data_IF_561422242438
#
_entry.id   IF_561422242438
#
_cell.length_a   1.000
_cell.length_b   1.000
_cell.length_c   1.000
_cell.angle_alpha   90.00
_cell.angle_beta   90.00
_cell.angle_gamma   90.00
#
_symmetry.space_group_name_H-M   'P 1'
#
loop_
_entity.id
_entity.type
_entity.pdbx_description
1 polymer ?
#
# COMPACT_ATOMS: atom_id res chain seq x y z
N UNK A 1 -11.59 -6.30 23.68
CA UNK A 1 -12.34 -6.67 22.31
C UNK A 1 -14.07 -6.51 22.12
N UNK A 2 -13.87 -5.69 21.01
CA UNK A 2 -15.67 -5.11 20.80
C UNK A 2 -16.42 -6.57 20.61
N UNK A 3 -15.75 -6.87 19.38
CA UNK A 3 -16.37 -8.10 19.05
C UNK A 3 -14.90 -8.67 18.28
N UNK A 4 -15.78 -9.95 17.96
CA UNK A 4 -14.99 -11.22 16.50
C UNK A 4 -15.78 -12.00 15.67
N UNK A 5 -15.68 -12.42 14.73
CA UNK A 5 -16.13 -12.70 13.85
C UNK A 5 -15.91 -13.07 12.59
N UNK A 6 -16.06 -14.59 12.46
CA UNK A 6 -15.50 -15.59 11.41
C UNK A 6 -16.50 -14.96 10.12
N UNK A 7 -15.42 -15.19 8.98
CA UNK A 7 -16.24 -15.00 7.69
C UNK A 7 -16.76 -16.51 6.89
N UNK A 8 -17.82 -16.81 7.10
CA UNK A 8 -18.39 -18.05 6.67
C UNK A 8 -19.66 -17.40 6.14
N UNK A 9 -20.06 -19.15 5.05
CA UNK A 9 -21.46 -18.85 4.39
C UNK A 9 -21.31 -17.58 3.84
N UNK A 10 -20.12 -17.44 2.93
CA UNK A 10 -19.82 -16.59 1.98
C UNK A 10 -20.14 -17.64 0.27
N UNK A 11 -21.12 -17.28 -0.21
CA UNK A 11 -21.81 -17.37 -1.67
C UNK A 11 -20.40 -17.73 -2.77
N UNK A 12 -19.53 -18.60 -3.48
CA UNK A 12 -18.62 -19.28 -4.22
C UNK A 12 -17.40 -18.97 -3.38
N UNK A 13 -17.50 -18.62 -1.87
CA UNK A 13 -16.18 -19.48 -1.31
C UNK A 13 -15.43 -20.48 -1.88
N UNK A 14 -14.21 -20.88 -1.40
CA UNK A 14 -13.96 -21.79 -1.77
C UNK A 14 -13.73 -23.09 -1.24
N UNK A 15 -14.17 -24.70 -0.99
CA UNK A 15 -14.16 -25.55 0.35
C UNK A 15 -13.21 -25.68 0.87
N UNK A 16 -11.79 -25.15 0.37
CA UNK A 16 -10.24 -25.34 0.51
C UNK A 16 -9.82 -23.67 0.98
N UNK A 17 -9.02 -23.47 1.56
CA UNK A 17 -8.27 -22.30 1.15
C UNK A 17 -7.19 -22.77 0.39
N UNK A 18 -6.83 -21.52 -0.83
CA UNK A 18 -5.13 -21.60 -1.55
C UNK A 18 -4.50 -21.38 -0.83
N UNK A 19 -3.90 -22.33 -2.15
CA UNK A 19 -2.18 -22.21 -0.97
C UNK A 19 -1.60 -20.95 -0.67
N UNK A 20 -1.13 -20.63 0.00
CA UNK A 20 -0.47 -18.98 0.13
C UNK A 20 1.29 -19.15 0.71
N UNK A 21 1.92 -18.33 0.80
CA UNK A 21 3.29 -18.46 1.57
C UNK A 21 3.20 -18.09 2.96
N UNK A 22 3.38 -18.51 3.66
CA UNK A 22 3.36 -18.55 5.10
C UNK A 22 3.59 -17.00 5.99
N UNK A 23 4.35 -15.86 5.23
CA UNK A 23 4.68 -14.64 5.20
C UNK A 23 3.26 -13.73 4.96
N UNK A 24 2.88 -14.09 3.74
CA UNK A 24 1.94 -13.33 3.40
C UNK A 24 0.14 -13.93 4.03
N UNK A 25 0.11 -15.06 3.96
CA UNK A 25 -1.24 -15.81 4.53
C UNK A 25 -2.45 -15.15 3.89
N UNK A 26 -3.57 -15.58 4.40
CA UNK A 26 -4.76 -15.47 3.99
C UNK A 26 -5.11 -13.86 3.91
N UNK A 27 -4.45 -13.09 5.03
CA UNK A 27 -5.26 -12.05 5.62
C UNK A 27 -4.18 -10.42 5.63
N UNK A 28 -3.19 -10.61 4.65
CA UNK A 28 -2.71 -10.10 4.34
C UNK A 28 -2.99 -8.39 4.12
N UNK A 29 -4.54 -7.96 3.32
CA UNK A 29 -4.69 -6.86 2.81
C UNK A 29 -5.18 -6.32 4.17
N UNK A 30 -4.23 -4.71 4.31
CA UNK A 30 -5.50 -3.96 5.30
C UNK A 30 -6.60 -3.78 4.87
N UNK A 31 -7.76 -3.61 6.01
CA UNK A 31 -8.97 -3.47 5.58
C UNK A 31 -9.13 -1.86 5.57
N UNK A 32 -10.31 -1.32 5.21
CA UNK A 32 -10.92 -0.01 4.84
C UNK A 32 -12.24 -0.07 5.21
N UNK A 33 -12.43 1.25 5.79
CA UNK A 33 -13.65 1.72 6.41
C UNK A 33 -14.45 3.19 5.93
N UNK A 34 -15.08 3.24 6.16
CA UNK A 34 -15.90 4.58 6.02
C UNK A 34 -16.55 5.16 7.40
N UNK A 35 -16.28 4.79 8.24
CA UNK A 35 -16.62 5.36 9.71
C UNK A 35 -17.68 4.76 10.44
N UNK A 36 -18.36 3.55 9.09
CA UNK A 36 -19.76 2.91 9.96
C UNK A 36 -19.24 1.44 9.63
N UNK A 37 -18.61 1.58 8.51
CA UNK A 37 -18.91 0.15 8.60
C UNK A 37 -17.08 -0.23 8.10
N UNK A 38 -16.59 -1.44 7.96
CA UNK A 38 -15.39 -1.89 8.16
C UNK A 38 -15.36 -3.27 6.64
N UNK A 39 -14.38 -2.62 6.20
CA UNK A 39 -14.33 -3.71 4.44
C UNK A 39 -13.21 -4.78 4.70
N UNK A 40 -13.22 -5.81 4.77
CA UNK A 40 -12.04 -6.70 4.49
C UNK A 40 -12.07 -7.36 3.05
N UNK A 41 -10.81 -8.23 3.03
CA UNK A 41 -10.74 -8.90 1.46
C UNK A 41 -9.73 -9.75 1.99
N UNK A 42 -10.13 -11.39 1.21
CA UNK A 42 -8.84 -12.39 2.08
C UNK A 42 -8.20 -13.07 0.54
N UNK A 43 -7.45 -13.84 1.08
CA UNK A 43 -6.55 -14.61 -0.23
C UNK A 43 -7.72 -15.69 -0.85
N UNK A 44 -8.81 -16.23 -0.22
CA UNK A 44 -10.14 -16.59 -0.52
C UNK A 44 -10.42 -15.99 -1.87
N UNK A 45 -10.61 -15.14 -1.51
CA UNK A 45 -11.13 -14.07 -2.97
C UNK A 45 -12.61 -13.59 -2.54
N UNK A 46 -13.14 -13.60 -0.63
CA UNK A 46 -14.01 -13.27 -0.08
C UNK A 46 -13.58 -12.16 0.05
N UNK A 47 -14.55 -11.00 -0.16
CA UNK A 47 -15.02 -9.90 0.63
C UNK A 47 -16.33 -9.61 0.73
N UNK A 48 -15.92 -8.96 2.27
CA UNK A 48 -17.35 -8.77 2.81
C UNK A 48 -17.19 -7.24 3.89
N UNK A 49 -18.18 -6.65 4.26
CA UNK A 49 -18.85 -5.41 5.03
C UNK A 49 -19.30 -5.91 7.07
N UNK A 50 -18.85 -5.41 7.43
CA UNK A 50 -19.30 -5.84 8.38
C UNK A 50 -19.73 -4.14 9.21
N UNK A 51 -21.00 -3.92 10.03
CA UNK A 51 -20.88 -2.68 10.65
C UNK A 51 -19.95 -2.59 12.13
N UNK A 52 -19.81 -1.37 12.86
CA UNK A 52 -19.03 -1.18 13.77
C UNK A 52 -19.54 -2.00 15.02
N UNK A 53 -20.77 -2.93 15.05
CA UNK A 53 -21.20 -3.67 16.07
C UNK A 53 -20.68 -5.30 15.67
N UNK A 54 -19.88 -5.35 14.53
CA UNK A 54 -19.97 -6.78 13.76
C UNK A 54 -20.65 -7.35 13.43
N UNK A 55 -21.95 -6.80 13.08
CA UNK A 55 -22.62 -7.68 11.98
C UNK A 55 -22.31 -7.60 10.68
N UNK A 56 -22.45 -8.30 9.82
CA UNK A 56 -22.23 -8.68 8.63
C UNK A 56 -23.11 -7.80 7.87
N UNK A 57 -23.11 -7.20 6.82
CA UNK A 57 -23.77 -5.88 6.08
C UNK A 57 -23.90 -6.70 4.95
N UNK A 58 -22.69 -7.51 4.53
CA UNK A 58 -22.70 -7.59 2.86
C UNK A 58 -21.61 -8.87 2.78
N UNK A 59 -21.86 -9.81 1.97
CA UNK A 59 -20.50 -10.56 1.32
C UNK A 59 -20.32 -11.38 0.06
N UNK A 60 -19.51 -11.07 -0.70
CA UNK A 60 -19.20 -11.75 -1.43
C UNK A 60 -17.95 -12.46 -1.92
N UNK A 61 -18.24 -13.23 -3.10
CA UNK A 61 -16.54 -14.17 -3.50
C UNK A 61 -16.44 -13.46 -4.96
N UNK A 62 -14.95 -12.87 -5.00
CA UNK A 62 -14.16 -12.15 -6.04
C UNK A 62 -13.59 -13.21 -7.26
N UNK A 63 -13.82 -14.29 -6.73
CA UNK A 63 -13.10 -15.86 -7.56
C UNK A 63 -11.75 -15.83 -6.74
N UNK A 64 -11.41 -17.16 -6.63
CA UNK A 64 -9.81 -17.06 -6.09
C UNK A 64 -9.11 -16.51 -7.20
N UNK A 65 -8.18 -15.99 -6.47
CA UNK A 65 -7.00 -15.08 -6.98
C UNK A 65 -6.02 -16.63 -7.06
N UNK A 66 -5.47 -16.34 -8.61
CA UNK A 66 -4.42 -17.11 -9.00
C UNK A 66 -2.89 -16.54 -8.61
N UNK A 67 -2.70 -16.25 -7.77
CA UNK A 67 -1.34 -15.64 -6.57
C UNK A 67 -0.55 -16.10 -6.02
N UNK A 68 0.53 -16.74 -6.43
CA UNK A 68 1.61 -17.61 -5.73
C UNK A 68 2.17 -17.32 -4.51
N UNK A 69 1.85 -15.96 -4.17
CA UNK A 69 2.16 -15.51 -2.48
C UNK A 69 0.98 -15.63 -1.90
N UNK A 70 -0.27 -15.40 -2.47
CA UNK A 70 -1.15 -14.80 -1.60
C UNK A 70 -2.08 -13.16 -2.09
N UNK A 71 -3.11 -13.27 -1.93
CA UNK A 71 -3.36 -11.95 -2.54
C UNK A 71 -3.07 -10.61 -1.44
N UNK A 72 -2.61 -9.81 -1.79
CA UNK A 72 -1.57 -9.04 -0.09
C UNK A 72 -2.61 -7.20 -0.80
N UNK A 73 -3.07 -7.04 -1.56
CA UNK A 73 -3.38 -5.63 -2.30
C UNK A 73 -4.69 -5.25 -1.03
N UNK A 74 -4.10 -3.66 -0.51
CA UNK A 74 -5.30 -3.69 0.27
C UNK A 74 -6.26 -2.75 0.07
N UNK A 75 -7.36 -2.48 0.80
CA UNK A 75 -8.50 -1.90 0.24
C UNK A 75 -8.53 -0.13 0.31
N UNK A 76 -9.30 -0.07 -0.30
CA UNK A 76 -9.49 2.05 -0.53
C UNK A 76 -11.04 1.69 0.08
N UNK A 77 -11.36 2.82 0.73
CA UNK A 77 -12.59 3.37 1.62
C UNK A 77 -12.90 4.81 0.91
N UNK A 78 -13.31 5.36 -0.50
CA UNK A 78 -14.02 6.60 -0.78
C UNK A 78 -15.61 6.77 -1.36
N UNK A 79 -15.81 7.64 0.01
CA UNK A 79 -17.24 7.88 -0.50
C UNK A 79 -18.30 6.44 -0.68
N UNK A 80 -19.30 6.41 -1.55
CA UNK A 80 -20.26 5.16 -1.66
C UNK A 80 -19.21 3.52 -1.97
N UNK A 81 -17.58 4.02 -2.41
CA UNK A 81 -17.03 2.92 -2.95
C UNK A 81 -15.72 2.24 -2.23
N UNK A 82 -15.69 0.97 -2.60
CA UNK A 82 -14.87 0.18 -1.71
C UNK A 82 -14.07 -0.41 -3.26
N UNK A 83 -12.65 0.22 -3.54
CA UNK A 83 -11.63 -0.17 -4.19
C UNK A 83 -11.12 -1.36 -4.12
N UNK A 84 -11.04 -2.00 -5.26
CA UNK A 84 -10.40 -3.40 -5.13
C UNK A 84 -9.07 -3.41 -6.40
N UNK A 85 -8.38 -3.79 -5.90
CA UNK A 85 -7.13 -4.23 -7.11
C UNK A 85 -6.78 -5.40 -7.25
N UNK A 86 -6.91 -6.13 -7.86
CA UNK A 86 -6.91 -7.59 -8.28
C UNK A 86 -6.48 -8.00 -9.00
N UNK A 87 -5.05 -8.44 -9.09
CA UNK A 87 -4.19 -8.99 -9.93
C UNK A 87 -3.68 -10.17 -10.08
N UNK A 88 -3.65 -11.19 -10.90
CA UNK A 88 -3.14 -12.44 -10.54
C UNK A 88 -2.78 -13.03 -12.11
N UNK A 89 -1.99 -13.72 -12.17
CA UNK A 89 -1.17 -14.47 -13.14
C UNK A 89 -2.24 -14.67 -13.90
N UNK A 90 -3.34 -14.79 -14.60
CA UNK A 90 -4.20 -14.43 -15.92
C UNK A 90 -4.80 -13.01 -16.12
N UNK A 91 -3.98 -12.07 -15.25
CA UNK A 91 -4.69 -11.10 -15.79
C UNK A 91 -5.28 -10.08 -14.50
N UNK A 92 -5.02 -8.69 -14.45
CA UNK A 92 -5.69 -7.95 -13.65
C UNK A 92 -7.32 -7.48 -13.74
N UNK A 93 -7.42 -6.97 -12.51
CA UNK A 93 -8.47 -6.11 -12.47
C UNK A 93 -8.74 -4.99 -11.33
N UNK A 94 -9.02 -3.64 -12.42
CA UNK A 94 -9.56 -2.39 -11.06
C UNK A 94 -10.59 -2.90 -10.86
N UNK A 95 -11.59 -2.67 -9.91
CA UNK A 95 -12.87 -2.42 -9.51
C UNK A 95 -13.49 -1.57 -8.39
N UNK A 96 -14.62 -0.74 -8.45
CA UNK A 96 -15.39 -0.69 -7.18
C UNK A 96 -16.57 -1.25 -6.75
N UNK A 97 -16.63 -1.00 -5.50
CA UNK A 97 -17.86 -2.20 -5.19
C UNK A 97 -19.24 -1.07 -4.28
N UNK A 98 -19.81 -0.93 -4.27
CA UNK A 98 -20.96 0.17 -3.37
C UNK A 98 -20.33 -0.73 -1.75
N UNK A 99 -20.46 0.54 -1.09
CA UNK A 99 -20.19 0.30 0.57
C UNK A 99 -21.16 -0.41 0.83
N UNK A 100 -22.85 -0.20 0.49
CA UNK A 100 -23.59 -0.33 1.17
C UNK A 100 -24.49 -2.14 0.88
N UNK A 101 -24.04 -2.60 -0.08
CA UNK A 101 -24.67 -3.80 -0.69
C UNK A 101 -23.41 -4.99 -1.33
N UNK A 102 -22.17 -3.71 -1.76
CA UNK A 102 -21.34 -5.10 -2.04
C UNK A 102 -21.27 -5.28 -4.03
N UNK A 103 -22.42 -4.60 -4.22
CA UNK A 103 -22.37 -4.57 -6.16
C UNK A 103 -21.12 -4.08 -6.72
N UNK A 104 -20.92 -4.40 -7.75
CA UNK A 104 -19.79 -3.75 -8.26
C UNK A 104 -20.51 -2.21 -9.61
N UNK A 105 -19.93 -1.65 -9.18
CA UNK A 105 -20.48 -0.05 -9.72
C UNK A 105 -19.46 -0.10 -11.16
N UNK A 106 -18.49 -0.06 -11.21
CA UNK A 106 -17.31 -0.55 -12.44
C UNK A 106 -16.48 -1.26 -12.26
N UNK A 107 -16.27 -1.91 -13.15
CA UNK A 107 -15.13 -3.14 -13.46
C UNK A 107 -14.23 -2.68 -14.84
N UNK A 108 -12.84 -2.50 -14.75
CA UNK A 108 -11.71 -2.90 -15.88
C UNK A 108 -11.28 -3.88 -15.77
N UNK A 109 -10.88 -4.53 -17.13
CA UNK A 109 -9.51 -5.62 -16.78
C UNK A 109 -8.07 -4.53 -16.91
N UNK A 110 -7.25 -5.14 -16.34
CA UNK A 110 -6.05 -5.00 -16.69
C UNK A 110 -5.28 -5.84 -17.30
N UNK A 111 -4.15 -5.17 -18.52
CA UNK A 111 -3.84 -5.72 -19.08
C UNK A 111 -1.90 -5.57 -18.80
N UNK A 112 -1.80 -6.68 -17.36
CA UNK A 112 -0.68 -6.53 -16.52
C UNK A 112 -0.63 -7.84 -16.15
N UNK A 113 0.67 -7.50 -15.47
CA UNK A 113 1.21 -8.92 -14.72
C UNK A 113 0.72 -9.03 -13.41
N UNK A 114 0.61 -10.27 -12.45
CA UNK A 114 0.38 -10.00 -11.18
C UNK A 114 1.35 -8.99 -10.60
N UNK A 115 0.73 -8.56 -9.46
CA UNK A 115 1.19 -7.43 -8.37
C UNK A 115 0.69 -8.10 -7.06
N UNK A 116 1.53 -7.12 -5.86
CA UNK A 116 1.60 -7.46 -4.67
C UNK A 116 1.00 -5.65 -4.02
N UNK A 117 1.07 -4.65 -5.21
CA UNK A 117 1.18 -3.53 -4.45
C UNK A 117 -0.50 -3.18 -4.08
N UNK A 118 -0.77 -2.04 -3.67
CA UNK A 118 -2.34 -1.54 -2.96
C UNK A 118 -2.59 -0.09 -3.86
N UNK A 119 -3.74 -0.12 -4.50
CA UNK A 119 -3.95 0.93 -5.31
C UNK A 119 -4.04 2.36 -4.28
N UNK A 120 -3.17 3.57 -4.70
CA UNK A 120 -3.73 4.39 -3.94
C UNK A 120 -4.44 5.91 -4.38
N UNK A 121 -5.18 6.79 -3.32
CA UNK A 121 -5.52 7.71 -4.37
C UNK A 121 -4.93 8.91 -3.89
N UNK A 122 -4.91 9.70 -4.94
CA UNK A 122 -4.05 11.13 -5.03
C UNK A 122 -4.96 11.99 -5.54
N UNK A 123 -4.95 13.36 -5.41
CA UNK A 123 -4.96 14.70 -5.84
C UNK A 123 -4.21 15.12 -6.60
N UNK A 124 -5.23 14.81 -8.36
CA UNK A 124 -4.27 15.59 -9.37
C UNK A 124 -5.22 16.41 -10.03
N UNK A 125 -4.71 17.78 -10.46
CA UNK A 125 -5.51 18.56 -11.36
C UNK A 125 -7.10 18.95 -10.73
N UNK A 126 -7.18 18.57 -9.63
CA UNK A 126 -8.14 19.15 -8.34
C UNK A 126 -9.40 17.71 -9.08
N UNK A 127 -8.48 16.88 -9.42
CA UNK A 127 -9.60 15.68 -9.81
C UNK A 127 -8.89 14.15 -8.68
N UNK A 128 -10.06 13.52 -8.38
CA UNK A 128 -9.38 12.50 -7.26
C UNK A 128 -9.58 11.32 -8.62
N UNK A 129 -8.22 10.85 -8.27
CA UNK A 129 -7.23 9.26 -9.04
C UNK A 129 -7.00 8.12 -8.31
N UNK A 130 -6.94 7.08 -9.05
CA UNK A 130 -6.53 5.98 -8.79
C UNK A 130 -5.06 6.09 -8.86
N UNK A 131 -3.93 5.93 -8.30
CA UNK A 131 -2.70 4.99 -8.94
C UNK A 131 -2.41 4.11 -8.74
N UNK A 132 -1.75 3.08 -9.70
CA UNK A 132 -1.44 2.04 -9.28
C UNK A 132 -0.04 1.67 -9.88
N UNK A 133 0.99 0.35 -9.34
CA UNK A 133 1.63 0.01 -9.43
C UNK A 133 1.80 -1.90 -9.62
N UNK A 134 2.47 -1.89 -11.07
CA UNK A 134 2.38 -3.27 -11.57
C UNK A 134 3.68 -3.81 -12.44
N UNK A 135 3.83 -4.72 -13.02
CA UNK A 135 4.76 -5.24 -13.73
C UNK A 135 4.10 -4.84 -15.19
N UNK A 136 4.25 -3.95 -16.36
CA UNK A 136 5.32 -2.96 -16.32
C UNK A 136 4.92 -1.85 -16.06
N UNK A 137 3.66 -1.30 -15.44
CA UNK A 137 3.19 -0.25 -15.40
C UNK A 137 3.21 0.39 -13.98
N UNK A 138 2.98 1.93 -13.99
CA UNK A 138 2.60 2.70 -13.48
C UNK A 138 1.26 3.42 -14.05
N UNK A 139 0.08 3.32 -13.80
CA UNK A 139 -1.21 3.88 -14.17
C UNK A 139 -2.09 4.48 -13.12
N UNK A 140 -2.71 5.52 -14.11
CA UNK A 140 -3.50 6.37 -13.68
C UNK A 140 -5.08 5.88 -13.84
N UNK A 141 -6.26 5.82 -12.82
CA UNK A 141 -7.54 5.46 -13.20
C UNK A 141 -8.73 6.50 -12.38
N UNK A 142 -9.63 7.23 -13.31
CA UNK A 142 -10.54 7.77 -12.66
C UNK A 142 -11.48 7.10 -11.66
N UNK A 143 -11.31 8.02 -10.47
CA UNK A 143 -11.90 7.22 -9.07
C UNK A 143 -13.62 7.14 -9.40
N UNK A 144 -14.74 7.59 -10.45
CA UNK A 144 -15.40 7.59 -10.69
C UNK A 144 -16.03 6.62 -11.95
N UNK A 145 -15.00 6.14 -12.68
CA UNK A 145 -15.58 5.68 -13.37
C UNK A 145 -14.34 4.50 -14.22
N UNK A 146 -12.94 4.19 -13.30
CA UNK A 146 -12.34 3.09 -13.29
C UNK A 146 -11.96 3.30 -14.79
N UNK A 147 -12.03 4.14 -15.42
CA UNK A 147 -11.61 4.33 -16.92
C UNK A 147 -9.88 4.79 -16.38
N UNK A 148 -8.82 3.88 -17.31
CA UNK A 148 -7.69 4.65 -17.10
C UNK A 148 -6.92 5.70 -17.82
N UNK A 149 -6.50 6.80 -17.28
CA UNK A 149 -6.12 8.02 -17.93
C UNK A 149 -5.17 8.42 -18.48
N UNK A 150 -3.55 7.50 -17.86
CA UNK A 150 -2.57 7.44 -18.69
C UNK A 150 -2.15 6.26 -17.54
N UNK A 151 -0.94 5.85 -18.53
CA UNK A 151 -0.06 4.49 -18.23
C UNK A 151 1.27 5.04 -18.73
N UNK A 152 2.61 4.60 -17.54
CA UNK A 152 3.92 4.60 -18.19
C UNK A 152 4.66 3.09 -17.97
N UNK A 153 5.05 2.42 -18.83
CA UNK A 153 5.80 1.62 -18.61
C UNK A 153 7.36 1.40 -18.38
N UNK A 154 7.28 1.56 -16.77
CA UNK A 154 9.04 1.79 -16.40
C UNK A 154 9.18 0.64 -15.04
N UNK A 155 8.59 -0.52 -14.64
CA UNK A 155 8.27 -1.27 -13.54
C UNK A 155 8.90 -2.50 -14.26
N UNK A 156 9.38 -3.60 -13.49
CA UNK A 156 9.64 -5.15 -14.01
C UNK A 156 9.75 -5.56 -12.67
N UNK A 157 9.34 -6.79 -12.86
CA UNK A 157 9.03 -8.16 -11.76
C UNK A 157 8.40 -8.39 -10.69
N UNK A 158 8.62 -8.73 -9.46
CA UNK A 158 7.31 -8.87 -8.59
C UNK A 158 7.26 -7.45 -8.00
N UNK A 159 6.45 -6.88 -8.46
CA UNK A 159 6.17 -5.33 -7.75
C UNK A 159 5.25 -5.50 -6.50
N UNK A 160 5.83 -5.18 -5.26
CA UNK A 160 5.03 -5.39 -4.37
C UNK A 160 4.67 -3.59 -3.53
N UNK A 161 5.98 -2.75 -3.77
CA UNK A 161 5.48 -1.26 -3.33
C UNK A 161 4.92 -0.54 -3.84
N UNK A 162 3.97 0.25 -3.57
CA UNK A 162 2.53 1.02 -4.11
C UNK A 162 3.34 2.32 -4.51
N UNK A 163 2.56 3.22 -5.32
CA UNK A 163 2.50 4.60 -6.01
C UNK A 163 2.60 5.42 -4.42
N UNK A 164 3.15 6.67 -4.94
CA UNK A 164 3.44 7.69 -4.04
C UNK A 164 3.13 8.63 -4.67
N UNK A 165 2.79 10.07 -4.12
CA UNK A 165 2.07 11.19 -5.00
C UNK A 165 2.66 12.40 -3.58
N UNK A 166 3.54 13.39 -4.69
CA UNK A 166 3.58 14.81 -3.81
C UNK A 166 4.17 15.54 -4.65
N UNK A 167 4.51 16.66 -4.44
CA UNK A 167 5.09 17.72 -4.82
C UNK A 167 4.76 17.97 -6.91
N UNK A 168 3.71 17.55 -7.04
CA UNK A 168 3.46 17.23 -8.69
C UNK A 168 3.55 15.99 -9.22
N UNK A 169 4.05 15.15 -8.71
CA UNK A 169 5.00 13.81 -9.43
C UNK A 169 4.15 12.65 -8.70
N UNK A 170 4.22 11.64 -9.37
CA UNK A 170 4.00 10.53 -8.89
C UNK A 170 4.99 9.82 -8.98
N UNK A 171 5.38 8.66 -8.12
CA UNK A 171 6.17 7.72 -7.80
C UNK A 171 6.54 6.34 -7.55
N UNK A 172 6.84 5.76 -7.93
CA UNK A 172 7.34 4.58 -7.82
C UNK A 172 8.13 4.10 -8.01
N UNK A 173 8.73 2.54 -7.51
CA UNK A 173 9.68 1.74 -7.10
C UNK A 173 9.62 0.71 -7.33
N UNK A 174 10.77 -0.03 -7.79
CA UNK A 174 11.00 -1.68 -7.80
C UNK A 174 12.00 -2.25 -7.62
N UNK A 175 12.45 -2.92 -6.73
CA UNK A 175 14.02 -3.59 -6.54
C UNK A 175 14.46 -3.91 -7.81
N UNK A 176 14.00 -4.40 -8.99
CA UNK A 176 14.59 -4.97 -10.17
C UNK A 176 14.61 -4.09 -11.19
N UNK A 177 14.21 -2.97 -10.94
CA UNK A 177 13.79 -1.88 -11.36
C UNK A 177 14.06 -0.64 -12.03
N UNK A 178 13.61 0.37 -11.30
CA UNK A 178 14.15 1.52 -10.85
C UNK A 178 13.41 2.60 -10.07
N UNK A 179 13.93 3.41 -9.41
CA UNK A 179 12.62 4.52 -8.85
C UNK A 179 12.94 5.73 -9.96
N UNK A 180 11.41 5.63 -10.28
CA UNK A 180 11.05 6.82 -11.05
C UNK A 180 10.10 8.14 -10.67
N UNK A 181 9.59 9.17 -10.97
CA UNK A 181 9.29 10.48 -11.02
C UNK A 181 8.72 10.91 -11.67
N UNK A 182 6.79 10.49 -12.36
CA UNK A 182 6.77 11.02 -13.49
C UNK A 182 5.82 12.23 -12.64
N UNK A 183 5.54 13.05 -14.03
CA UNK A 183 5.15 14.39 -14.09
C UNK A 183 3.54 13.80 -14.86
N UNK A 184 2.47 13.57 -14.04
CA UNK A 184 1.14 13.28 -14.54
C UNK A 184 0.60 14.17 -15.41
N UNK A 185 -0.44 13.83 -16.71
CA UNK A 185 -1.09 14.41 -17.66
C UNK A 185 -1.17 13.49 -18.23
N UNK A 186 -2.28 14.23 -19.86
CA UNK A 186 -2.64 13.43 -20.76
C UNK A 186 -1.54 12.85 -21.24
N UNK A 187 -0.14 13.30 -21.52
CA UNK A 187 1.18 12.83 -21.97
C UNK A 187 2.00 12.43 -20.76
N UNK A 188 1.66 11.93 -19.81
CA UNK A 188 2.97 11.33 -18.63
C UNK A 188 4.48 11.48 -19.45
N UNK A 189 5.10 12.09 -18.33
CA UNK A 189 6.67 12.07 -18.64
C UNK A 189 7.20 11.67 -17.65
N UNK A 190 8.28 10.87 -17.78
CA UNK A 190 9.76 10.39 -16.54
C UNK A 190 10.49 11.81 -16.50
N UNK A 191 10.18 12.56 -15.41
CA UNK A 191 11.36 13.69 -15.30
C UNK A 191 12.93 13.29 -14.79
N UNK A 192 12.77 11.91 -13.89
CA UNK A 192 13.91 11.69 -13.61
C UNK A 192 13.78 10.18 -13.36
N UNK A 193 14.71 9.57 -13.58
CA UNK A 193 15.08 7.79 -12.49
C UNK A 193 16.09 7.42 -12.42
N UNK A 194 16.07 6.65 -11.15
CA UNK A 194 17.46 5.69 -10.81
C UNK A 194 17.51 4.46 -10.54
N UNK A 195 18.73 4.10 -9.99
CA UNK A 195 18.53 2.51 -9.82
C UNK A 195 19.15 2.27 -8.69
N UNK A 196 19.61 3.40 -7.75
CA UNK A 196 19.82 3.09 -6.38
C UNK A 196 18.95 2.95 -5.53
N UNK A 197 19.10 1.69 -4.42
CA UNK A 197 18.64 2.13 -3.52
C UNK A 197 17.14 1.93 -3.53
N UNK A 198 16.83 0.23 -4.06
CA UNK A 198 15.17 0.36 -4.53
C UNK A 198 15.04 -0.64 -3.57
N UNK A 199 13.09 -0.21 -3.32
CA UNK A 199 12.22 -1.08 -2.49
C UNK A 199 11.48 -2.16 -3.03
N UNK A 200 12.09 -3.57 -1.91
CA UNK A 200 10.95 -4.75 -2.53
C UNK A 200 9.41 -4.38 -2.13
N UNK A 201 9.22 -3.88 -1.34
CA UNK A 201 7.42 -4.06 -1.30
C UNK A 201 7.65 -2.93 0.04
N UNK A 202 8.24 -1.73 0.67
CA UNK A 202 8.20 -0.73 1.27
C UNK A 202 8.04 0.24 -0.08
N UNK A 203 6.48 0.98 0.15
CA UNK A 203 6.36 2.06 -0.28
C UNK A 203 6.99 3.53 0.22
N UNK A 204 7.43 4.85 -1.22
CA UNK A 204 8.25 5.71 -0.88
C UNK A 204 7.28 6.87 -0.21
N UNK A 205 7.38 7.47 0.03
CA UNK A 205 6.94 8.18 0.96
C UNK A 205 7.67 9.65 0.72
N UNK A 206 6.45 10.71 0.09
CA UNK A 206 7.28 12.13 -0.04
C UNK A 206 6.09 13.22 1.03
N UNK A 207 7.41 14.40 1.27
CA UNK A 207 6.58 15.20 1.53
C UNK A 207 7.60 16.84 2.14
N UNK A 208 6.94 17.81 1.23
CA UNK A 208 7.85 19.46 1.09
C UNK A 208 8.93 19.01 0.41
N UNK A 209 8.83 18.65 -0.54
CA UNK A 209 10.10 17.94 -1.60
C UNK A 209 11.18 16.85 -1.60
N UNK A 210 10.73 16.15 -0.31
CA UNK A 210 11.93 15.54 -0.02
C UNK A 210 11.04 13.59 -0.24
N UNK A 211 11.98 12.79 -0.98
CA UNK A 211 11.30 11.33 -1.33
C UNK A 211 12.09 10.56 -0.16
N UNK A 212 11.42 9.87 0.20
CA UNK A 212 12.08 8.56 1.26
C UNK A 212 11.57 7.48 1.09
N UNK A 213 12.47 6.22 1.00
CA UNK A 213 12.92 5.14 0.51
C UNK A 213 13.29 3.98 1.61
N UNK A 214 12.61 3.20 2.04
CA UNK A 214 13.46 1.78 2.98
C UNK A 214 13.64 0.89 2.30
N UNK A 215 14.91 0.19 2.05
CA UNK A 215 14.79 -1.07 0.94
C UNK A 215 15.12 -1.75 2.05
N UNK A 216 14.64 -3.59 1.79
CA UNK A 216 14.98 -4.73 2.25
C UNK A 216 16.34 -5.53 2.71
N UNK A 217 17.36 -4.52 2.53
CA UNK A 217 18.53 -4.76 3.13
C UNK A 217 19.21 -3.78 3.51
N UNK A 218 18.00 -2.65 4.38
CA UNK A 218 18.97 -1.77 5.68
C UNK A 218 19.08 -0.44 4.98
N UNK A 219 18.90 -0.11 3.61
CA UNK A 219 19.45 1.45 3.50
C UNK A 219 17.96 2.16 3.54
N UNK A 220 18.06 2.80 4.37
CA UNK A 220 16.58 4.46 4.16
C UNK A 220 17.72 5.81 4.08
N UNK A 221 17.12 6.24 2.65
CA UNK A 221 17.48 7.41 1.81
C UNK A 221 16.29 8.65 1.03
N UNK A 222 17.15 9.33 1.79
CA UNK A 222 16.03 10.92 1.16
C UNK A 222 16.80 11.43 -0.18
N UNK A 223 16.05 11.33 -0.92
CA UNK A 223 16.38 12.34 -2.23
C UNK A 223 15.33 13.62 -2.32
N UNK A 224 16.11 14.41 -3.21
CA UNK A 224 15.30 15.39 -3.37
C UNK A 224 13.90 15.26 -4.73
N UNK A 225 13.07 15.05 -4.45
CA UNK A 225 11.76 15.18 -5.39
C UNK A 225 11.47 14.93 -6.79
N UNK A 226 12.02 16.28 -6.87
CA UNK A 226 11.94 16.96 -8.10
C UNK A 226 13.00 16.40 -9.10
N UNK A 227 14.44 16.68 -8.43
CA UNK A 227 15.24 16.53 -9.43
C UNK A 227 15.98 14.69 -9.05
N UNK A 228 15.49 13.68 -7.92
CA UNK A 228 16.12 12.88 -7.99
C UNK A 228 17.62 12.50 -7.49
N UNK A 229 18.14 13.89 -6.66
CA UNK A 229 19.54 14.61 -6.35
C UNK A 229 19.28 13.46 -4.61
N UNK A 230 20.52 12.42 -4.34
CA UNK A 230 20.53 12.38 -3.33
C UNK A 230 20.76 13.02 -2.32
N UNK A 231 20.19 13.54 -1.30
CA UNK A 231 20.51 13.98 0.13
C UNK A 231 21.17 13.52 1.04
N UNK A 232 20.89 11.98 1.38
CA UNK A 232 21.94 11.39 2.52
C UNK A 232 21.42 9.82 2.17
N UNK A 233 22.04 9.49 2.48
CA UNK A 233 21.78 7.99 3.30
C UNK A 233 21.99 7.35 4.41
N UNK A 234 21.03 6.42 5.01
CA UNK A 234 21.06 5.74 6.42
C UNK A 234 21.35 4.24 6.57
N UNK A 235 22.50 3.41 6.86
CA UNK A 235 22.32 1.94 7.13
C UNK A 235 21.67 1.63 8.57
N UNK A 236 20.65 1.24 8.62
CA UNK A 236 20.21 -0.30 9.19
C UNK A 236 20.88 -1.24 9.68
N UNK A 237 20.94 -2.04 10.16
CA UNK A 237 20.91 -3.54 10.77
C UNK A 237 20.65 -4.41 10.09
N UNK A 238 18.90 -4.03 9.85
CA UNK A 238 17.93 -4.90 9.31
C UNK A 238 17.05 -3.88 8.37
N UNK A 239 16.94 -4.71 7.35
CA UNK A 239 15.51 -4.13 6.35
C UNK A 239 14.50 -3.28 6.70
N UNK A 240 13.85 -2.58 5.65
CA UNK A 240 12.41 -1.94 5.89
C UNK A 240 11.44 -2.48 5.12
N UNK A 241 10.22 -3.47 6.14
CA UNK A 241 9.59 -4.36 4.87
C UNK A 241 7.92 -3.08 5.19
N UNK A 242 7.76 -2.34 6.04
CA UNK A 242 7.16 -1.03 6.67
C UNK A 242 7.56 -0.25 5.58
N UNK A 243 6.39 0.22 5.01
CA UNK A 243 6.75 1.50 4.46
C UNK A 243 6.88 2.44 5.10
N UNK A 244 7.84 3.82 4.88
CA UNK A 244 7.72 4.60 6.14
C UNK A 244 6.74 5.93 6.26
N UNK A 245 6.28 6.67 7.47
CA UNK A 245 5.29 6.87 7.68
C UNK A 245 5.72 8.63 7.79
N UNK A 246 4.71 9.56 7.37
CA UNK A 246 5.34 11.34 8.09
C UNK A 246 4.39 11.79 8.97
N UNK A 247 4.85 12.17 9.80
CA UNK A 247 3.94 12.69 10.88
C UNK A 247 5.04 13.70 12.31
N UNK A 248 4.26 14.96 11.71
CA UNK A 248 4.82 16.09 13.12
C UNK A 248 5.97 16.43 12.77
N UNK A 249 6.31 16.68 11.41
CA UNK A 249 7.34 16.88 10.87
C UNK A 249 8.53 15.79 11.09
N UNK A 250 8.32 14.37 11.16
CA UNK A 250 9.14 13.39 11.47
C UNK A 250 8.69 12.45 10.41
N UNK A 251 10.33 11.67 10.12
CA UNK A 251 9.75 10.37 9.45
C UNK A 251 10.04 8.97 10.05
N UNK A 252 8.89 8.30 9.96
CA UNK A 252 9.21 7.30 10.96
C UNK A 252 9.49 5.65 10.03
N UNK A 253 10.60 5.09 10.25
CA UNK A 253 10.83 4.02 9.37
C UNK A 253 11.15 2.75 10.09
N UNK A 254 9.97 2.09 10.24
CA UNK A 254 10.51 0.97 11.36
C UNK A 254 10.89 -0.62 10.60
N UNK A 255 12.07 -0.71 10.83
CA UNK A 255 12.73 -2.03 10.78
C UNK A 255 12.34 -3.60 11.13
N UNK A 256 12.86 -4.60 10.34
CA UNK A 256 12.06 -5.64 10.44
C UNK A 256 12.21 -6.43 11.59
N UNK A 257 13.54 -6.43 12.34
CA UNK A 257 13.71 -6.23 14.09
C UNK A 257 12.61 -5.29 15.29
N UNK A 258 12.27 -4.83 14.37
CA UNK A 258 11.05 -3.87 15.31
C UNK A 258 11.59 -2.58 15.90
N UNK A 259 12.93 -2.38 15.33
CA UNK A 259 13.78 -0.76 15.43
C UNK A 259 12.45 0.40 14.39
N UNK A 260 11.94 1.10 15.58
CA UNK A 260 11.34 2.63 15.01
C UNK A 260 12.46 3.77 14.54
N UNK A 261 13.47 3.50 13.60
CA UNK A 261 14.23 4.85 13.23
C UNK A 261 13.13 6.02 12.84
N UNK A 262 13.85 6.96 13.72
CA UNK A 262 12.95 8.55 13.70
C UNK A 262 13.77 9.37 13.26
N UNK A 263 13.40 10.29 12.08
CA UNK A 263 14.56 11.26 11.45
C UNK A 263 13.69 12.57 11.50
N UNK A 264 13.99 13.51 11.29
CA UNK A 264 13.63 15.05 11.15
C UNK A 264 13.35 15.06 9.61
N UNK A 265 12.08 15.43 9.47
CA UNK A 265 11.66 15.79 8.00
C UNK A 265 12.50 16.96 7.41
N UNK A 266 14.04 16.96 7.01
CA UNK A 266 15.01 17.34 6.16
C UNK A 266 15.99 16.84 5.34
N UNK A 267 16.32 18.07 4.68
CA UNK A 267 17.25 17.41 3.71
C UNK A 267 18.67 16.87 3.93
N UNK A 268 19.21 17.34 5.59
CA UNK A 268 20.15 16.99 6.35
C UNK A 268 19.80 16.07 7.18
N UNK A 269 21.01 14.30 7.14
CA UNK A 269 20.88 13.65 7.67
C UNK A 269 20.33 14.20 9.48
N UNK A 270 19.30 13.47 9.88
CA UNK A 270 18.76 14.17 11.79
C UNK A 270 18.41 13.11 12.54
N UNK A 271 19.17 11.95 12.54
CA UNK A 271 17.98 10.77 13.58
C UNK A 271 17.82 11.26 15.19
N UNK A 272 17.09 11.21 14.82
CA UNK A 272 16.21 11.73 16.43
C UNK A 272 16.22 10.29 17.28
N UNK A 273 15.74 9.34 17.19
CA UNK A 273 16.09 8.21 18.51
C UNK A 273 15.86 6.87 17.34
N UNK A 274 15.74 5.79 17.93
CA UNK A 274 15.94 4.18 17.41
C UNK A 274 14.84 3.41 18.74
N UNK A 275 13.76 4.01 19.03
CA UNK A 275 13.27 3.51 20.29
C UNK A 275 12.87 1.61 19.55
N UNK A 276 12.68 0.69 21.02
CA UNK A 276 12.82 -0.47 20.47
C UNK A 276 11.42 -1.07 20.70
N UNK A 277 10.58 -1.83 19.89
CA UNK A 277 9.39 -2.12 20.36
C UNK A 277 9.06 -3.63 20.94
N UNK A 278 10.59 -4.24 20.48
CA UNK A 278 10.80 -5.75 21.81
C UNK A 278 9.84 -6.83 21.21
N UNK A 279 9.58 -6.67 19.68
CA UNK A 279 9.52 -8.00 18.65
C UNK A 279 9.31 -7.32 17.74
N UNK A 280 9.97 -8.55 16.33
CA UNK A 280 9.62 -7.97 15.18
C UNK A 280 8.88 -7.60 14.89
N UNK A 281 8.44 -6.39 13.67
CA UNK A 281 7.55 -5.87 12.91
C UNK A 281 7.73 -5.30 11.58
N UNK A 282 6.58 -6.00 10.50
CA UNK A 282 6.67 -6.02 9.00
C UNK A 282 5.57 -5.26 8.82
N UNK A 283 4.20 -4.22 9.03
CA UNK A 283 3.43 -3.98 9.03
C UNK A 283 3.50 -2.82 9.10
N UNK A 284 3.35 -1.50 7.98
CA UNK A 284 3.17 -0.22 8.22
C UNK A 284 2.79 -0.12 9.29
N UNK A 285 2.88 1.07 10.22
CA UNK A 285 2.37 1.46 11.39
C UNK A 285 1.26 2.87 11.14
N UNK A 286 0.57 2.90 11.86
CA UNK A 286 -0.73 3.73 11.37
C UNK A 286 -0.19 4.62 12.54
N UNK A 287 -1.00 6.29 12.48
CA UNK A 287 -1.21 7.32 13.42
C UNK A 287 -2.19 8.12 13.11
N UNK A 288 -3.11 8.24 14.22
CA UNK A 288 -4.40 8.35 14.83
C UNK A 288 -4.67 9.10 16.24
N UNK A 289 -5.32 10.02 16.00
CA UNK A 289 -5.63 10.77 17.31
C UNK A 289 -4.49 11.03 18.61
N UNK A 290 -3.35 11.36 17.99
CA UNK A 290 -1.70 11.77 18.62
C UNK A 290 -1.19 10.27 19.26
N UNK A 291 -1.86 9.05 18.22
CA UNK A 291 -1.04 7.45 18.53
C UNK A 291 -0.68 7.14 17.94
N UNK A 292 0.53 6.35 18.08
CA UNK A 292 0.98 5.15 17.06
C UNK A 292 0.43 3.85 17.25
N UNK A 293 -0.45 3.30 16.40
CA UNK A 293 -0.63 1.60 16.61
C UNK A 293 0.57 0.55 15.35
N UNK A 294 1.23 -0.18 16.24
CA UNK A 294 2.41 -0.77 15.64
C UNK A 294 1.51 -2.45 15.70
N UNK A 295 1.57 -3.11 14.53
CA UNK A 295 1.66 -4.75 14.69
C UNK A 295 2.59 -5.59 14.74
N UNK A 296 3.09 -5.59 16.20
CA UNK A 296 4.46 -6.91 16.25
C UNK A 296 3.44 -8.22 15.30
N UNK A 297 4.37 -9.22 15.58
CA UNK A 297 4.04 -10.63 15.28
C UNK A 297 3.39 -11.66 16.17
N UNK A 298 3.24 -10.70 17.59
CA UNK A 298 2.62 -11.05 18.62
C UNK A 298 1.53 -10.25 19.30
N UNK A 299 1.99 -9.33 18.90
CA UNK A 299 1.48 -8.00 19.89
C UNK A 299 0.73 -6.64 19.06
N UNK A 300 -0.48 -6.13 19.46
CA UNK A 300 -0.76 -4.84 19.04
C UNK A 300 -0.31 -4.02 20.08
N UNK A 301 0.61 -2.82 19.33
CA UNK A 301 0.70 -1.96 20.35
C UNK A 301 -0.07 -0.59 20.22
N UNK A 302 0.04 0.16 21.38
CA UNK A 302 -0.96 2.00 21.13
C UNK A 302 -0.06 2.57 22.22
N UNK A 303 0.94 3.28 20.90
CA UNK A 303 1.82 4.15 22.06
C UNK A 303 1.07 5.85 21.71
N UNK A 304 1.33 6.07 22.85
CA UNK A 304 0.84 7.81 22.58
C UNK A 304 0.95 8.47 24.11
N UNK A 305 0.54 9.88 24.22
CA UNK A 305 1.21 10.30 25.20
C UNK A 305 0.08 9.84 26.56
N UNK A 306 0.25 9.91 27.81
CA UNK A 306 -1.12 9.65 28.80
C UNK A 306 -1.30 11.26 29.08
#
# INVERSE_FOLDING_TARGET
>A
MLWQKLVTDVEGSPAKAPKVTSDTGLSAPTMATDGKKVFAIFGTGDIIAFDMNGNRVWARNLGVPDNHYGHSSSLICWDDKVIVLYDTNNGGKIMAVNVNDGKTMWQHKRNNRISWSSPVLAEIDDKMVILTTTDPLIAAHDLKTGEELWQVECLMGEVGASAAYGSGLVFGANEYARLVAIKPGAEPEIVWENDEYLPEVATPVESDGLLFIGTSYGVFACYNALTGEKFWEYEANQGFYASPIIADGKVYAIDMDGLMHIFALDKELKVIGVPKLGEKAVATPAFADGRIYIRGNNNLYCIGQK
#
